data_IF_105010473110
#
_entry.id   IF_105010473110
#
_cell.length_a   1.000
_cell.length_b   1.000
_cell.length_c   1.000
_cell.angle_alpha   90.00
_cell.angle_beta   90.00
_cell.angle_gamma   90.00
#
_symmetry.space_group_name_H-M   'P 1'
#
loop_
_entity.id
_entity.type
_entity.pdbx_description
1 polymer ?
#
# COMPACT_ATOMS: atom_id res chain seq x y z
N UNK A 1 -10.33 11.85 17.17
CA UNK A 1 -10.29 10.98 15.72
C UNK A 1 -9.31 9.93 16.60
N UNK A 2 -10.00 8.69 16.38
CA UNK A 2 -8.78 7.57 16.71
C UNK A 2 -7.65 7.23 15.72
N UNK A 3 -6.50 7.02 15.85
CA UNK A 3 -5.42 6.83 15.04
C UNK A 3 -5.93 5.76 14.81
N UNK A 4 -5.70 5.68 13.48
CA UNK A 4 -5.98 4.24 12.15
C UNK A 4 -4.86 3.39 12.70
N UNK A 5 -5.38 2.96 13.27
CA UNK A 5 -3.87 1.63 13.79
C UNK A 5 -3.32 0.92 12.47
N UNK A 6 -2.19 1.44 11.80
CA UNK A 6 -1.38 1.16 10.79
C UNK A 6 -0.87 -0.86 11.25
N UNK A 7 -1.74 -1.07 10.82
CA UNK A 7 -1.76 -3.03 10.58
C UNK A 7 -0.27 -3.08 9.98
N UNK A 8 1.24 -3.62 10.56
CA UNK A 8 2.39 -3.96 9.93
C UNK A 8 1.61 -5.37 9.56
N UNK A 9 2.04 -6.11 8.52
CA UNK A 9 1.78 -7.36 8.25
C UNK A 9 3.54 -7.61 7.68
N UNK A 10 3.09 -9.28 8.21
CA UNK A 10 4.93 -9.34 7.61
C UNK A 10 4.55 -10.70 7.01
N UNK A 11 5.41 -10.92 6.11
CA UNK A 11 5.81 -12.18 5.24
C UNK A 11 7.23 -11.97 5.14
N UNK A 12 7.94 -13.21 5.71
CA UNK A 12 9.49 -13.97 5.96
C UNK A 12 9.95 -12.47 6.28
N UNK A 13 11.07 -11.73 5.73
CA UNK A 13 11.93 -11.14 5.90
C UNK A 13 11.04 -9.53 5.69
N UNK A 14 10.25 -9.29 4.91
CA UNK A 14 9.64 -8.70 4.92
C UNK A 14 8.31 -7.90 5.33
N UNK A 15 8.42 -6.67 5.86
CA UNK A 15 7.16 -5.68 6.47
C UNK A 15 6.34 -4.88 5.17
N UNK A 16 4.91 -5.21 5.77
CA UNK A 16 3.51 -4.38 4.96
C UNK A 16 3.14 -3.96 5.68
N UNK A 17 3.02 -2.02 5.47
CA UNK A 17 2.46 -1.48 5.71
C UNK A 17 1.20 -0.31 4.70
N UNK A 18 0.20 -0.12 5.14
CA UNK A 18 -0.59 0.37 4.66
C UNK A 18 -1.19 2.09 4.85
N UNK A 19 -0.33 2.53 3.63
CA UNK A 19 -0.44 4.03 3.84
C UNK A 19 -1.64 4.89 3.62
N UNK A 20 -2.47 5.36 3.99
CA UNK A 20 -3.64 6.02 3.44
C UNK A 20 -3.25 7.84 3.15
N UNK A 21 -2.98 8.11 1.92
CA UNK A 21 -2.97 9.74 1.76
C UNK A 21 -4.20 10.35 1.29
N UNK A 22 -4.13 11.40 1.84
CA UNK A 22 -5.48 12.13 1.90
C UNK A 22 -5.91 12.33 0.70
N UNK A 23 -7.91 12.36 0.97
CA UNK A 23 -8.33 12.21 -0.18
C UNK A 23 -8.18 12.53 -1.65
N UNK A 24 -8.82 11.73 -2.11
CA UNK A 24 -8.86 11.03 -3.44
C UNK A 24 -7.39 10.62 -4.39
N UNK A 25 -6.54 9.91 -3.78
CA UNK A 25 -4.88 9.33 -3.54
C UNK A 25 -5.66 8.06 -3.69
N UNK A 26 -4.79 6.85 -4.50
CA UNK A 26 -4.65 5.17 -4.15
C UNK A 26 -3.99 5.33 -2.82
N UNK A 27 -4.60 3.91 -1.90
CA UNK A 27 -4.18 3.75 -1.09
C UNK A 27 -2.72 2.61 -1.34
N UNK A 28 -1.40 3.05 -0.38
CA UNK A 28 0.26 2.34 -0.70
C UNK A 28 0.30 1.94 0.27
N UNK A 29 1.00 0.44 -0.50
CA UNK A 29 1.40 -0.52 0.39
C UNK A 29 2.94 -0.01 0.22
N UNK A 30 3.26 0.29 1.73
CA UNK A 30 4.43 -0.18 1.24
C UNK A 30 5.35 -1.22 1.95
N UNK A 31 6.37 -0.99 1.59
CA UNK A 31 6.91 -2.37 1.67
C UNK A 31 8.78 -1.88 2.40
N UNK A 32 8.64 -2.59 3.47
CA UNK A 32 10.18 -2.65 4.04
C UNK A 32 10.85 -3.93 4.54
N UNK A 33 12.01 -4.27 4.39
CA UNK A 33 13.03 -4.70 4.69
C UNK A 33 13.27 -4.40 6.38
N UNK A 34 13.02 -5.69 6.96
CA UNK A 34 13.35 -5.75 8.78
C UNK A 34 15.14 -5.15 9.02
N UNK A 35 15.79 -5.21 8.54
CA UNK A 35 17.26 -4.69 8.37
C UNK A 35 17.57 -3.38 7.44
N UNK A 36 16.90 -2.86 6.60
CA UNK A 36 17.16 -1.89 5.84
C UNK A 36 16.12 -0.57 5.91
N UNK A 37 14.66 -0.60 6.54
CA UNK A 37 13.64 -0.06 6.15
C UNK A 37 12.87 -0.05 5.27
N UNK A 38 12.14 0.86 4.60
CA UNK A 38 11.33 1.43 3.74
C UNK A 38 11.50 1.17 2.26
N UNK A 39 11.43 0.47 1.05
CA UNK A 39 12.44 0.55 -0.20
C UNK A 39 11.43 1.08 -1.28
N UNK A 40 10.24 0.44 -1.00
CA UNK A 40 9.34 -0.26 -2.24
C UNK A 40 7.54 0.41 -1.85
N UNK A 41 6.89 1.49 -2.17
CA UNK A 41 6.04 1.64 -2.41
C UNK A 41 5.17 1.15 -3.50
N UNK A 42 3.79 0.14 -3.40
CA UNK A 42 2.95 -0.22 -3.93
C UNK A 42 1.76 0.30 -4.36
N UNK A 43 1.50 0.91 -5.17
CA UNK A 43 -0.33 1.28 -5.44
C UNK A 43 -0.93 0.27 -6.77
N UNK A 44 -2.44 0.77 -6.19
CA UNK A 44 -3.13 0.24 -7.09
C UNK A 44 -3.44 1.21 -8.52
N UNK A 45 -3.57 1.16 -9.86
CA UNK A 45 -4.01 2.18 -10.99
C UNK A 45 -5.43 1.97 -10.77
N UNK A 46 -6.24 2.49 -11.45
CA UNK A 46 -7.88 2.75 -11.92
C UNK A 46 -8.25 1.58 -12.81
N UNK A 47 -6.83 1.00 -13.52
CA UNK A 47 -7.39 0.01 -14.56
C UNK A 47 -7.02 -1.34 -13.81
N UNK A 48 -6.40 -1.13 -12.78
CA UNK A 48 -5.92 -2.73 -11.98
C UNK A 48 -4.87 -2.80 -12.03
N UNK A 49 -4.08 -2.41 -12.56
CA UNK A 49 -2.27 -2.33 -12.60
C UNK A 49 -1.93 -2.16 -11.40
N UNK A 50 -1.02 -2.86 -11.03
CA UNK A 50 -0.03 -2.48 -10.00
C UNK A 50 1.49 -1.40 -10.55
N UNK A 51 1.38 -0.27 -9.61
CA UNK A 51 2.53 0.47 -9.85
C UNK A 51 3.55 0.20 -8.44
N UNK A 52 4.93 0.00 -8.84
CA UNK A 52 6.01 -0.30 -8.49
C UNK A 52 6.88 0.88 -8.40
N UNK A 53 7.11 1.37 -6.79
CA UNK A 53 8.12 2.24 -6.90
C UNK A 53 8.98 2.36 -5.89
N UNK A 54 10.26 2.20 -6.72
CA UNK A 54 11.41 2.38 -5.59
C UNK A 54 11.93 3.60 -5.24
N UNK A 55 12.29 3.38 -4.03
CA UNK A 55 12.67 5.10 -3.47
C UNK A 55 13.89 4.98 -2.49
N UNK A 56 14.64 3.46 -2.61
CA UNK A 56 15.27 3.40 -1.15
C UNK A 56 16.86 3.95 -2.33
N UNK A 57 17.53 4.34 -1.82
CA UNK A 57 18.93 4.77 -2.18
C UNK A 57 20.13 3.98 -2.14
N UNK A 58 19.85 2.92 -1.82
CA UNK A 58 20.66 1.46 -1.50
C UNK A 58 20.37 0.07 -2.74
N UNK A 59 20.82 0.11 -3.40
CA UNK A 59 20.56 -1.50 -4.58
C UNK A 59 20.23 -2.54 -3.28
N UNK A 60 18.97 -2.62 -3.69
CA UNK A 60 18.37 -3.76 -2.80
C UNK A 60 18.09 -5.19 -4.14
N UNK A 61 17.97 -6.31 -3.60
CA UNK A 61 18.01 -7.30 -4.74
C UNK A 61 17.12 -7.64 -4.07
N UNK A 62 15.80 -7.94 -4.47
CA UNK A 62 14.73 -8.75 -4.16
C UNK A 62 14.71 -10.21 -4.82
N UNK A 63 14.29 -10.56 -3.98
CA UNK A 63 14.38 -12.19 -4.63
C UNK A 63 12.70 -12.48 -5.37
N UNK A 64 12.50 -13.32 -6.68
CA UNK A 64 11.18 -13.52 -7.17
C UNK A 64 10.42 -14.04 -6.11
N UNK A 65 11.20 -14.51 -5.31
CA UNK A 65 9.47 -15.41 -4.04
C UNK A 65 9.42 -14.30 -3.53
N UNK A 66 10.61 -12.91 -3.19
CA UNK A 66 9.95 -11.38 -2.11
C UNK A 66 8.44 -10.73 -3.21
N UNK A 67 9.01 -11.02 -4.90
CA UNK A 67 8.80 -10.08 -5.45
C UNK A 67 7.03 -10.66 -5.62
N UNK A 68 7.11 -11.95 -5.50
CA UNK A 68 5.55 -12.84 -5.21
C UNK A 68 5.05 -12.43 -4.43
N UNK A 69 5.45 -12.97 -2.90
CA UNK A 69 5.08 -12.24 -1.83
C UNK A 69 4.52 -10.64 -1.66
N UNK A 70 5.15 -9.79 -2.12
CA UNK A 70 4.70 -8.55 -2.91
C UNK A 70 3.53 -8.31 -3.50
N UNK A 71 3.73 -9.12 -4.65
CA UNK A 71 2.26 -8.86 -5.69
C UNK A 71 1.26 -9.52 -4.62
N UNK A 72 1.14 -10.16 -4.16
CA UNK A 72 -0.17 -11.46 -3.72
C UNK A 72 -0.55 -10.45 -2.56
N UNK A 73 0.56 -9.98 -1.58
CA UNK A 73 0.25 -8.81 -0.33
C UNK A 73 -0.93 -7.27 -1.14
N UNK A 74 0.10 -6.88 -2.32
CA UNK A 74 -0.55 -5.83 -2.85
C UNK A 74 -1.79 -6.33 -3.54
N UNK A 75 -2.25 -7.34 -4.46
CA UNK A 75 -3.85 -7.71 -4.90
C UNK A 75 -4.65 -7.71 -3.42
N UNK A 76 -4.22 -8.52 -2.72
CA UNK A 76 -5.14 -8.73 -1.17
C UNK A 76 -5.68 -7.34 -0.32
N UNK A 77 -4.54 -6.53 -0.10
CA UNK A 77 -4.41 -5.21 0.46
C UNK A 77 -4.79 -3.92 -0.33
N UNK A 78 -4.50 -4.04 -1.50
CA UNK A 78 -4.97 -2.79 -2.00
C UNK A 78 -6.14 -2.71 -3.13
N UNK A 79 -7.51 -2.35 -2.36
CA UNK A 79 -8.57 -1.94 -3.16
C UNK A 79 -8.46 -0.80 -3.61
N UNK A 80 -8.80 -0.80 -4.75
CA UNK A 80 -9.66 0.22 -5.86
C UNK A 80 -10.17 0.99 -4.94
N UNK A 81 -10.61 1.33 -3.37
CA UNK A 81 -11.38 1.78 -3.05
C UNK A 81 -11.97 2.99 -3.74
N UNK A 82 -12.43 2.96 -4.60
CA UNK A 82 -13.42 4.28 -4.71
C UNK A 82 -14.02 5.09 -3.87
N UNK A 83 -13.36 6.34 -3.23
CA UNK A 83 -14.10 6.79 -2.13
C UNK A 83 -15.55 7.27 -2.77
N UNK A 84 -15.95 7.05 -3.67
CA UNK A 84 -17.42 7.18 -4.09
C UNK A 84 -18.28 5.74 -3.74
N UNK A 85 -18.14 5.30 -3.67
CA UNK A 85 -18.33 3.71 -3.42
C UNK A 85 -18.61 3.01 -1.75
N UNK A 86 -17.98 4.04 -0.86
CA UNK A 86 -18.12 4.53 0.09
C UNK A 86 -19.14 5.50 0.69
N UNK A 87 -20.29 5.32 0.60
CA UNK A 87 -21.42 6.46 0.73
C UNK A 87 -20.88 7.39 1.65
N UNK A 88 -20.43 8.65 1.55
CA UNK A 88 -20.38 9.82 1.85
C UNK A 88 -20.99 10.49 1.46
N UNK A 89 -22.92 10.08 1.57
CA UNK A 89 -23.16 11.01 1.36
C UNK A 89 -23.10 12.57 1.63
N UNK A 90 -22.24 13.06 0.98
CA UNK A 90 -22.49 14.63 1.56
C UNK A 90 -23.68 15.09 2.06
N UNK A 91 -23.35 15.11 3.86
CA UNK A 91 -24.78 15.92 4.66
C UNK A 91 -24.56 17.15 3.88
N UNK A 92 -25.66 17.19 2.78
CA UNK A 92 -26.11 18.51 2.50
C UNK A 92 -26.97 19.12 3.48
N UNK A 93 -26.49 19.93 4.16
CA UNK A 93 -26.85 20.80 5.20
C UNK A 93 -27.55 22.16 4.61
N UNK A 94 -28.77 22.12 4.17
CA UNK A 94 -29.83 23.05 3.73
C UNK A 94 -31.23 23.01 4.81
#
# INVERSE_FOLDING_TARGET
MKPLKNKIHKAGDLEFQMLYPPEGSTSILEVSDRGLGPFLHVSLRKDGDLTYEFFAETALSISEKQMKDIEEMARRKLSWTDLSAFGWERFDES
#
